data_IF_485822540674
#
_entry.id   IF_485822540674
#
_cell.length_a   1.000
_cell.length_b   1.000
_cell.length_c   1.000
_cell.angle_alpha   90.00
_cell.angle_beta   90.00
_cell.angle_gamma   90.00
#
_symmetry.space_group_name_H-M   'P 1'
#
loop_
_entity.id
_entity.type
_entity.pdbx_description
1 polymer ?
#
# COMPACT_ATOMS: atom_id res chain seq x y z
N UNK A 1 -68.35 29.96 71.82
CA UNK A 1 -67.64 30.65 73.20
C UNK A 1 -66.69 31.80 73.16
N UNK A 2 -66.42 32.50 73.22
CA UNK A 2 -65.28 33.65 73.14
C UNK A 2 -64.31 33.52 72.18
N UNK A 3 -63.60 34.77 71.92
CA UNK A 3 -63.31 35.23 70.61
C UNK A 3 -61.73 35.43 71.04
N UNK A 4 -61.10 35.86 70.31
CA UNK A 4 -59.43 36.65 70.65
C UNK A 4 -58.42 36.03 70.18
N UNK A 5 -56.92 36.16 69.66
CA UNK A 5 -56.69 37.33 69.35
C UNK A 5 -55.45 37.39 68.71
N UNK A 6 -54.96 38.55 68.00
CA UNK A 6 -53.72 39.21 67.21
C UNK A 6 -52.28 38.85 68.21
N UNK A 7 -51.51 38.33 66.33
CA UNK A 7 -49.71 39.06 67.30
C UNK A 7 -48.64 38.00 67.03
N UNK A 8 -47.57 38.25 66.09
CA UNK A 8 -46.47 37.88 66.23
C UNK A 8 -45.61 37.67 65.13
N UNK A 9 -44.82 38.40 64.43
CA UNK A 9 -43.94 38.18 62.72
C UNK A 9 -43.10 37.12 63.63
N UNK A 10 -42.17 36.42 62.72
CA UNK A 10 -40.53 36.22 61.80
C UNK A 10 -40.36 35.21 60.91
N UNK A 11 -40.11 35.53 60.37
CA UNK A 11 -39.62 34.49 58.99
C UNK A 11 -38.40 33.59 58.92
N UNK A 12 -38.58 32.62 59.11
CA UNK A 12 -37.49 31.79 58.37
C UNK A 12 -37.81 30.92 57.28
N UNK A 13 -36.65 30.88 55.98
CA UNK A 13 -37.21 30.34 54.90
C UNK A 13 -36.06 29.39 54.47
N UNK A 14 -36.63 27.77 53.98
CA UNK A 14 -36.41 27.00 53.61
C UNK A 14 -37.50 26.22 52.48
N UNK A 15 -37.93 26.70 51.77
CA UNK A 15 -38.51 25.48 50.57
C UNK A 15 -37.70 24.61 50.05
N UNK A 16 -37.86 22.87 50.82
CA UNK A 16 -37.31 21.99 49.67
C UNK A 16 -38.28 21.92 48.33
N UNK A 17 -37.26 22.16 47.19
CA UNK A 17 -37.71 21.95 45.57
C UNK A 17 -38.17 20.63 45.31
N UNK A 18 -38.96 20.40 45.25
CA UNK A 18 -39.69 19.11 44.33
C UNK A 18 -39.51 19.10 43.36
N UNK A 19 -38.52 17.71 42.59
CA UNK A 19 -38.46 17.27 41.78
C UNK A 19 -39.22 17.32 40.30
N UNK A 20 -39.47 18.23 39.74
CA UNK A 20 -40.09 18.36 38.16
C UNK A 20 -39.55 17.25 37.48
N UNK A 21 -40.14 16.28 36.96
CA UNK A 21 -39.36 15.50 35.46
C UNK A 21 -39.61 16.10 34.72
N UNK A 22 -38.71 17.02 33.72
CA UNK A 22 -38.23 17.18 32.57
C UNK A 22 -38.83 16.23 31.83
N UNK A 23 -39.26 16.69 30.81
CA UNK A 23 -39.43 15.53 29.79
C UNK A 23 -38.19 15.42 28.41
N UNK A 24 -37.52 13.68 28.30
CA UNK A 24 -36.56 13.80 27.49
C UNK A 24 -36.73 14.25 26.62
N UNK A 25 -35.86 15.21 25.62
CA UNK A 25 -35.89 15.36 24.25
C UNK A 25 -35.20 14.11 23.46
N UNK A 26 -35.98 13.21 23.17
CA UNK A 26 -35.26 12.08 22.12
C UNK A 26 -34.63 13.05 21.36
N UNK A 27 -33.13 12.94 21.39
CA UNK A 27 -32.14 13.09 20.44
C UNK A 27 -31.99 12.38 19.35
N UNK A 28 -32.52 13.30 18.20
CA UNK A 28 -32.42 12.95 16.71
C UNK A 28 -31.27 12.40 16.47
N UNK A 29 -30.93 11.37 16.17
CA UNK A 29 -29.29 10.66 15.95
C UNK A 29 -29.51 11.02 14.57
N UNK A 30 -28.97 12.03 14.14
CA UNK A 30 -28.58 12.70 12.36
C UNK A 30 -27.44 11.30 12.31
N UNK A 31 -27.86 10.45 10.98
CA UNK A 31 -27.18 9.34 10.56
C UNK A 31 -26.07 10.03 10.52
N UNK A 32 -24.48 9.67 10.63
CA UNK A 32 -23.35 9.81 10.66
C UNK A 32 -22.93 10.03 9.50
N UNK A 33 -22.59 11.29 8.45
CA UNK A 33 -22.21 10.97 6.97
C UNK A 33 -20.55 10.64 7.46
N UNK A 34 -20.62 10.14 6.35
CA UNK A 34 -19.08 9.77 5.91
C UNK A 34 -18.12 10.66 5.42
N UNK A 35 -17.30 10.90 5.64
CA UNK A 35 -16.73 12.03 5.03
C UNK A 35 -15.12 11.64 4.24
N UNK A 36 -14.84 10.07 4.59
CA UNK A 36 -13.88 9.86 4.05
C UNK A 36 -14.33 8.30 3.28
N UNK A 37 -13.79 8.39 2.00
CA UNK A 37 -14.07 6.95 1.73
C UNK A 37 -13.31 5.89 2.08
N UNK A 38 -12.27 6.18 3.08
CA UNK A 38 -11.64 5.19 4.07
C UNK A 38 -12.93 4.72 5.26
N UNK A 39 -13.60 5.25 5.74
CA UNK A 39 -14.87 5.38 6.48
C UNK A 39 -15.88 4.08 5.82
N UNK A 40 -16.12 3.85 4.46
CA UNK A 40 -17.23 2.67 3.87
C UNK A 40 -16.51 1.36 3.97
N UNK A 41 -17.49 0.83 4.03
CA UNK A 41 -16.86 -0.58 4.14
C UNK A 41 -16.65 -1.01 2.71
N UNK A 42 -16.04 -2.09 2.02
CA UNK A 42 -15.75 -2.64 0.94
C UNK A 42 -16.73 -2.82 -0.10
N UNK A 43 -18.11 -2.85 0.29
CA UNK A 43 -19.31 -3.37 -0.07
C UNK A 43 -20.08 -2.35 -0.66
N UNK A 44 -20.28 -1.35 0.23
CA UNK A 44 -20.99 0.01 0.28
C UNK A 44 -20.18 1.12 -0.65
N UNK A 45 -18.69 1.30 -0.63
CA UNK A 45 -17.55 1.51 -1.36
C UNK A 45 -18.10 1.39 -3.14
N UNK A 46 -18.12 0.09 -3.12
CA UNK A 46 -18.03 -0.75 -4.28
C UNK A 46 -19.31 -0.33 -5.12
N UNK A 47 -20.53 -0.64 -4.46
CA UNK A 47 -22.12 -0.18 -4.55
C UNK A 47 -21.57 1.16 -4.92
N UNK A 48 -21.38 2.02 -4.04
CA UNK A 48 -21.36 3.92 -4.17
C UNK A 48 -20.16 4.08 -5.33
N UNK A 49 -19.51 3.35 -5.68
CA UNK A 49 -18.80 3.12 -6.95
C UNK A 49 -19.69 3.08 -8.26
N UNK A 50 -20.33 2.11 -8.26
CA UNK A 50 -21.16 1.84 -9.37
C UNK A 50 -21.92 2.94 -9.59
N UNK A 51 -22.53 3.34 -8.92
CA UNK A 51 -23.94 4.29 -8.62
C UNK A 51 -23.21 5.98 -9.29
N UNK A 52 -22.43 6.17 -8.35
CA UNK A 52 -21.89 8.00 -8.72
C UNK A 52 -21.33 7.71 -10.47
N UNK A 53 -20.10 6.29 -10.58
CA UNK A 53 -20.03 6.75 -12.12
C UNK A 53 -20.90 6.73 -13.26
N UNK A 54 -21.73 5.85 -12.87
CA UNK A 54 -23.08 5.42 -13.76
C UNK A 54 -23.92 7.29 -13.98
N UNK A 55 -23.78 7.77 -12.79
CA UNK A 55 -24.77 8.89 -13.10
C UNK A 55 -24.10 9.95 -13.36
N UNK A 56 -22.82 10.08 -12.87
CA UNK A 56 -21.49 10.85 -13.31
C UNK A 56 -21.55 10.98 -14.95
N UNK A 57 -21.92 9.19 -15.88
CA UNK A 57 -21.26 9.24 -17.48
C UNK A 57 -22.81 9.92 -17.66
N UNK A 58 -23.96 9.87 -17.11
CA UNK A 58 -25.40 10.63 -17.81
C UNK A 58 -25.46 12.04 -17.87
N UNK A 59 -24.61 12.79 -17.17
CA UNK A 59 -24.58 13.97 -17.00
C UNK A 59 -24.44 14.82 -18.16
N UNK A 60 -25.07 15.91 -18.36
CA UNK A 60 -24.54 16.66 -19.35
C UNK A 60 -23.14 16.95 -20.06
N UNK A 61 -23.03 17.47 -21.00
CA UNK A 61 -21.57 17.46 -21.60
C UNK A 61 -21.02 18.64 -20.98
N UNK A 62 -21.01 19.72 -20.70
CA UNK A 62 -20.95 21.05 -19.70
C UNK A 62 -20.20 20.80 -18.50
N UNK A 63 -21.12 19.78 -18.09
CA UNK A 63 -20.52 18.85 -16.71
C UNK A 63 -19.55 17.61 -16.87
N UNK A 64 -19.26 17.56 -17.83
CA UNK A 64 -18.13 16.73 -18.17
C UNK A 64 -16.85 16.79 -17.97
N UNK A 65 -15.78 15.81 -17.18
CA UNK A 65 -14.45 16.20 -17.31
C UNK A 65 -13.30 16.10 -18.19
N UNK A 66 -12.50 16.81 -18.80
CA UNK A 66 -11.52 16.52 -19.56
C UNK A 66 -10.92 16.05 -19.20
N UNK A 67 -10.13 14.58 -19.94
CA UNK A 67 -9.12 13.71 -19.50
C UNK A 67 -7.86 14.67 -19.54
N UNK A 68 -7.64 15.35 -21.11
CA UNK A 68 -6.53 16.13 -21.03
C UNK A 68 -5.96 16.99 -19.86
N UNK A 69 -6.53 17.92 -19.36
CA UNK A 69 -6.86 18.81 -18.58
C UNK A 69 -6.51 18.37 -16.81
N UNK A 70 -6.09 18.33 -16.09
CA UNK A 70 -5.59 18.32 -14.88
C UNK A 70 -7.03 18.48 -13.81
N UNK A 71 -7.25 17.76 -13.08
CA UNK A 71 -8.34 17.51 -11.91
C UNK A 71 -8.28 18.95 -11.24
N UNK A 72 -7.47 19.26 -11.15
CA UNK A 72 -7.42 20.61 -10.22
C UNK A 72 -8.00 21.76 -11.02
N UNK A 73 -7.36 21.72 -12.40
CA UNK A 73 -7.39 22.99 -13.38
C UNK A 73 -9.17 22.93 -13.37
N UNK A 74 -9.63 22.30 -12.94
CA UNK A 74 -11.64 21.69 -13.33
C UNK A 74 -11.63 21.95 -12.36
N UNK A 75 -10.95 22.23 -11.07
CA UNK A 75 -11.70 22.23 -9.82
C UNK A 75 -13.41 22.63 -9.00
N UNK A 76 -13.21 23.93 -9.98
CA UNK A 76 -14.51 24.76 -9.61
C UNK A 76 -15.62 24.02 -10.77
N UNK A 77 -15.69 23.64 -11.44
CA UNK A 77 -16.43 22.50 -12.19
C UNK A 77 -16.77 21.54 -11.54
N UNK A 78 -16.30 20.72 -10.95
CA UNK A 78 -16.62 19.81 -9.88
C UNK A 78 -16.99 20.33 -8.78
N UNK A 79 -16.68 21.27 -8.00
CA UNK A 79 -17.11 21.55 -6.72
C UNK A 79 -18.02 22.18 -6.48
N UNK A 80 -18.38 23.51 -8.18
CA UNK A 80 -19.73 23.96 -7.24
C UNK A 80 -21.23 23.09 -8.82
N UNK A 81 -20.42 22.90 -9.61
CA UNK A 81 -21.15 21.99 -10.52
C UNK A 81 -21.70 20.60 -10.00
N UNK A 82 -20.77 19.51 -10.62
CA UNK A 82 -20.53 18.19 -10.32
C UNK A 82 -21.18 17.83 -8.70
N UNK A 83 -20.36 17.95 -8.21
CA UNK A 83 -20.46 17.48 -6.68
C UNK A 83 -21.81 17.62 -6.23
N UNK A 84 -22.73 19.17 -6.08
CA UNK A 84 -23.85 19.21 -5.67
C UNK A 84 -24.72 18.58 -6.54
N UNK A 85 -24.60 18.49 -8.09
CA UNK A 85 -25.99 17.30 -8.61
C UNK A 85 -25.50 15.46 -8.42
N UNK A 86 -24.46 15.37 -7.95
CA UNK A 86 -24.71 14.00 -7.45
C UNK A 86 -24.95 13.75 -6.26
N UNK A 87 -25.00 14.65 -5.23
CA UNK A 87 -25.47 15.03 -4.00
C UNK A 87 -26.86 14.41 -4.15
N UNK A 88 -27.67 15.49 -5.02
CA UNK A 88 -28.82 15.73 -4.88
C UNK A 88 -29.54 14.11 -5.93
N UNK A 89 -28.77 13.30 -6.93
CA UNK A 89 -28.98 12.61 -7.46
C UNK A 89 -28.83 10.68 -6.69
N UNK A 90 -27.96 10.97 -6.13
CA UNK A 90 -27.20 9.32 -5.43
C UNK A 90 -28.28 9.25 -4.26
N UNK A 91 -29.18 7.90 -3.59
CA UNK A 91 -29.44 7.51 -2.88
C UNK A 91 -28.12 7.70 -1.42
N UNK A 92 -28.70 8.81 -0.67
CA UNK A 92 -27.74 9.31 0.37
C UNK A 92 -28.89 8.56 1.39
N UNK A 93 -29.76 7.87 1.48
CA UNK A 93 -30.59 7.23 2.81
C UNK A 93 -29.48 6.10 2.80
N UNK A 94 -29.26 5.09 1.45
CA UNK A 94 -27.87 3.45 1.39
C UNK A 94 -26.93 4.62 1.50
N UNK A 95 -26.33 6.02 1.06
CA UNK A 95 -25.07 5.91 1.57
C UNK A 95 -25.07 7.33 2.32
N UNK A 96 -25.13 7.30 3.64
CA UNK A 96 -24.81 8.74 4.46
C UNK A 96 -23.24 9.02 3.71
N UNK A 97 -23.45 9.85 2.62
CA UNK A 97 -21.98 10.24 2.70
C UNK A 97 -22.06 11.65 2.69
N UNK A 98 -21.03 12.36 2.53
CA UNK A 98 -20.78 14.05 2.46
C UNK A 98 -19.81 14.20 1.05
N UNK A 99 -19.98 14.96 0.69
CA UNK A 99 -19.35 15.64 -0.53
C UNK A 99 -17.82 15.01 -0.53
N UNK A 100 -17.42 15.35 0.19
CA UNK A 100 -15.55 14.86 0.38
C UNK A 100 -15.23 13.58 -0.45
N UNK A 101 -16.24 12.75 0.00
CA UNK A 101 -16.16 11.45 -0.26
C UNK A 101 -16.30 11.01 -1.94
N UNK A 102 -17.71 11.90 -2.78
CA UNK A 102 -17.59 12.13 -3.89
C UNK A 102 -16.28 12.66 -4.81
N UNK A 103 -15.33 13.92 -3.94
CA UNK A 103 -14.70 14.37 -4.89
C UNK A 103 -13.35 13.55 -4.53
N UNK A 104 -13.25 12.32 -3.29
CA UNK A 104 -12.21 11.44 -3.90
C UNK A 104 -12.29 10.62 -4.53
N UNK A 105 -13.50 10.19 -5.02
CA UNK A 105 -13.55 9.23 -5.86
C UNK A 105 -13.90 9.85 -7.57
N UNK A 106 -14.06 10.48 -7.59
CA UNK A 106 -14.18 11.30 -8.43
C UNK A 106 -12.23 11.78 -9.27
N UNK A 107 -11.95 12.08 -8.26
CA UNK A 107 -10.21 12.68 -8.27
C UNK A 107 -9.21 11.09 -8.40
N UNK A 108 -9.81 10.50 -8.11
CA UNK A 108 -9.51 8.91 -7.95
C UNK A 108 -9.29 8.32 -9.74
N UNK A 109 -10.82 8.42 -10.18
CA UNK A 109 -11.21 8.03 -11.23
C UNK A 109 -10.23 9.16 -12.59
N UNK A 110 -10.42 10.39 -12.83
CA UNK A 110 -10.03 11.09 -13.37
C UNK A 110 -8.63 10.35 -13.29
N UNK A 111 -7.62 10.70 -12.24
CA UNK A 111 -6.23 10.46 -12.64
C UNK A 111 -5.97 8.68 -13.50
N UNK A 112 -6.60 8.36 -13.24
CA UNK A 112 -6.87 6.48 -13.57
C UNK A 112 -7.09 6.56 -15.21
N UNK A 113 -8.28 7.17 -15.25
CA UNK A 113 -8.67 7.50 -16.78
C UNK A 113 -7.49 8.46 -17.54
N UNK A 114 -6.91 9.44 -17.05
CA UNK A 114 -5.88 10.48 -17.49
C UNK A 114 -4.51 9.63 -18.22
N UNK A 115 -3.95 8.48 -17.04
CA UNK A 115 -2.99 8.04 -16.81
C UNK A 115 -3.26 6.57 -18.20
N UNK A 116 -4.41 6.36 -17.90
CA UNK A 116 -5.19 5.56 -19.22
C UNK A 116 -4.84 5.84 -20.67
N UNK A 117 -5.14 7.46 -21.02
CA UNK A 117 -5.09 8.13 -21.98
C UNK A 117 -3.51 8.30 -22.19
N UNK A 118 -2.86 9.08 -21.46
CA UNK A 118 -1.67 9.01 -21.70
C UNK A 118 -0.94 7.70 -22.00
N UNK A 119 -1.32 6.38 -21.50
CA UNK A 119 -0.57 5.08 -21.97
C UNK A 119 -0.93 4.98 -23.11
N UNK A 120 -2.08 5.04 -23.53
CA UNK A 120 -2.36 4.66 -25.04
C UNK A 120 -1.94 5.62 -25.67
N UNK A 121 -1.07 6.78 -25.67
CA UNK A 121 -0.69 7.75 -26.74
C UNK A 121 0.66 7.26 -26.97
N UNK A 122 1.48 6.46 -25.95
CA UNK A 122 3.08 6.24 -26.20
C UNK A 122 3.05 5.14 -26.99
N UNK A 123 3.97 5.06 -27.51
CA UNK A 123 4.47 4.33 -28.52
C UNK A 123 4.54 2.76 -28.12
N UNK A 124 4.27 1.00 -28.98
CA UNK A 124 4.38 0.07 -28.47
C UNK A 124 5.82 -0.13 -27.68
N UNK A 125 6.56 0.53 -28.16
CA UNK A 125 8.13 0.00 -27.44
C UNK A 125 8.35 0.68 -26.15
N UNK A 126 7.82 1.84 -25.87
CA UNK A 126 7.80 2.64 -24.32
C UNK A 126 6.78 1.51 -23.97
N UNK A 127 5.42 1.28 -24.18
CA UNK A 127 4.79 0.26 -23.16
C UNK A 127 5.01 -0.65 -23.12
N UNK A 128 6.51 -1.49 -23.68
CA UNK A 128 6.18 -3.20 -23.90
C UNK A 128 7.37 -2.44 -22.59
N UNK A 129 8.53 -1.40 -22.67
CA UNK A 129 9.80 -0.87 -21.46
C UNK A 129 9.16 -0.73 -20.54
N UNK A 130 8.05 -0.02 -19.92
CA UNK A 130 7.35 0.20 -18.95
C UNK A 130 6.81 -0.82 -18.28
N UNK A 131 6.23 -1.78 -19.05
CA UNK A 131 5.58 -3.01 -18.50
C UNK A 131 6.81 -3.70 -17.84
N UNK A 132 7.85 -4.29 -18.48
CA UNK A 132 8.90 -4.79 -18.02
C UNK A 132 9.48 -4.62 -16.93
N UNK A 133 9.67 -3.06 -16.70
CA UNK A 133 10.68 -2.52 -15.57
C UNK A 133 9.51 -2.79 -14.74
N UNK A 134 8.23 -2.20 -13.99
CA UNK A 134 7.27 -2.80 -13.61
C UNK A 134 7.20 -4.43 -13.35
N UNK A 135 7.22 -4.93 -13.98
CA UNK A 135 7.08 -6.42 -13.74
C UNK A 135 8.23 -6.61 -12.72
N UNK A 136 9.67 -6.39 -13.28
CA UNK A 136 11.02 -6.60 -12.92
C UNK A 136 10.98 -6.18 -11.55
N UNK A 137 10.15 -4.72 -10.80
CA UNK A 137 10.32 -4.05 -9.85
C UNK A 137 9.44 -5.26 -9.01
N UNK A 138 8.37 -5.74 -9.35
CA UNK A 138 7.49 -6.29 -8.75
C UNK A 138 8.32 -8.07 -8.41
N UNK A 139 9.25 -8.32 -9.49
CA UNK A 139 9.24 -9.42 -8.90
C UNK A 139 10.87 -9.50 -7.64
N UNK A 140 11.19 -8.50 -7.84
CA UNK A 140 12.83 -7.92 -6.94
C UNK A 140 11.56 -7.62 -5.50
N UNK A 141 10.69 -6.63 -5.53
CA UNK A 141 9.98 -6.47 -4.13
C UNK A 141 9.43 -7.29 -3.25
N UNK A 142 9.09 -8.85 -4.53
CA UNK A 142 8.83 -9.80 -3.86
C UNK A 142 9.59 -10.84 -3.30
N UNK A 143 10.77 -10.92 -3.98
CA UNK A 143 12.44 -11.47 -3.50
C UNK A 143 12.99 -10.70 -2.06
N UNK A 144 12.74 -9.67 -2.00
CA UNK A 144 13.22 -9.06 -0.81
C UNK A 144 12.23 -9.16 0.19
N UNK A 145 10.79 -9.15 0.11
CA UNK A 145 9.89 -9.62 1.21
C UNK A 145 9.80 -11.41 1.47
N UNK A 146 10.26 -11.99 0.49
CA UNK A 146 10.38 -13.64 1.09
C UNK A 146 12.05 -13.71 1.78
N UNK A 147 12.84 -13.28 1.36
CA UNK A 147 14.10 -13.05 1.80
C UNK A 147 14.14 -12.32 3.47
N UNK A 148 13.05 -11.15 3.50
CA UNK A 148 13.32 -10.71 4.65
C UNK A 148 12.49 -11.48 5.68
N UNK A 149 11.09 -12.26 5.62
CA UNK A 149 10.55 -13.27 5.84
C UNK A 149 11.71 -14.70 6.54
N UNK A 150 12.30 -15.01 5.10
CA UNK A 150 13.26 -15.72 6.01
C UNK A 150 14.30 -15.67 6.41
N UNK A 151 14.95 -14.29 6.51
CA UNK A 151 15.80 -13.98 7.59
C UNK A 151 14.88 -14.04 8.94
N UNK A 152 13.77 -13.23 9.43
CA UNK A 152 13.64 -13.60 10.32
C UNK A 152 13.18 -14.94 10.86
N UNK A 153 12.53 -15.50 10.42
CA UNK A 153 12.60 -17.15 10.97
C UNK A 153 13.58 -17.57 11.47
N UNK A 154 15.16 -16.86 10.03
CA UNK A 154 16.62 -17.79 10.59
C UNK A 154 16.81 -17.01 12.05
N UNK A 155 16.13 -16.06 12.33
CA UNK A 155 17.12 -15.32 12.86
C UNK A 155 16.03 -16.22 14.47
N UNK A 156 14.92 -16.36 14.84
CA UNK A 156 14.13 -16.87 14.91
C UNK A 156 14.48 -18.70 15.93
N UNK A 157 15.26 -19.11 14.96
CA UNK A 157 15.70 -20.56 15.13
C UNK A 157 17.34 -20.61 15.73
N UNK A 158 17.87 -19.21 15.71
CA UNK A 158 19.50 -18.87 16.32
C UNK A 158 20.00 -19.52 14.96
N UNK A 159 19.99 -19.34 13.30
CA UNK A 159 20.76 -19.90 12.58
C UNK A 159 22.29 -19.59 12.49
N UNK A 160 23.29 -20.36 12.81
CA UNK A 160 24.67 -19.97 12.81
C UNK A 160 25.50 -19.40 11.88
N UNK A 161 24.23 -18.75 10.78
CA UNK A 161 24.96 -18.05 9.43
C UNK A 161 24.50 -16.42 9.62
N UNK A 162 23.28 -16.58 10.30
CA UNK A 162 22.87 -15.35 10.46
C UNK A 162 23.18 -14.54 11.66
N UNK A 163 23.28 -15.36 12.83
CA UNK A 163 23.76 -14.67 13.66
C UNK A 163 25.51 -14.19 13.60
N UNK A 164 26.30 -14.26 12.58
CA UNK A 164 27.08 -13.89 12.30
C UNK A 164 26.92 -12.36 11.67
N UNK A 165 25.70 -12.02 11.80
CA UNK A 165 25.76 -10.42 11.15
C UNK A 165 25.13 -9.83 12.08
N UNK A 166 25.63 -8.54 11.89
CA UNK A 166 25.06 -7.56 13.21
C UNK A 166 22.93 -7.28 12.23
N UNK A 167 22.39 -6.64 13.18
CA UNK A 167 21.13 -6.05 12.31
C UNK A 167 21.67 -5.16 11.66
N UNK A 168 21.94 -4.09 11.41
CA UNK A 168 22.13 -2.75 10.94
C UNK A 168 22.96 -3.41 9.50
N UNK A 169 23.57 -4.97 9.10
CA UNK A 169 24.38 -5.37 8.30
C UNK A 169 22.89 -6.06 7.09
N UNK A 170 22.45 -6.39 7.63
CA UNK A 170 20.78 -7.42 7.46
C UNK A 170 19.77 -6.39 6.81
N UNK A 171 19.78 -5.26 7.32
CA UNK A 171 18.85 -4.50 7.05
C UNK A 171 18.41 -3.95 5.79
N UNK A 172 19.91 -3.42 4.73
CA UNK A 172 20.11 -2.95 3.47
C UNK A 172 19.59 -4.58 2.50
N UNK A 173 19.41 -5.69 2.87
CA UNK A 173 18.83 -6.78 2.40
C UNK A 173 17.16 -6.54 2.65
N UNK A 174 16.86 -6.55 3.52
CA UNK A 174 15.09 -6.27 3.93
C UNK A 174 14.45 -5.28 3.46
N UNK A 175 15.05 -4.13 3.37
CA UNK A 175 14.49 -3.02 3.07
C UNK A 175 14.80 -2.38 1.42
N UNK A 176 15.70 -2.64 0.88
CA UNK A 176 15.86 -2.13 -0.22
C UNK A 176 16.33 -3.23 -1.42
N UNK A 177 15.21 -3.10 -2.42
CA UNK A 177 15.34 -4.50 -3.53
C UNK A 177 16.46 -4.54 -4.47
N UNK A 178 17.12 -3.06 -4.60
CA UNK A 178 18.39 -3.05 -5.36
C UNK A 178 19.48 -3.97 -4.96
N UNK A 179 19.44 -4.48 -4.12
CA UNK A 179 20.44 -6.11 -3.37
C UNK A 179 20.01 -7.04 -4.61
N UNK A 180 18.27 -7.34 -4.99
CA UNK A 180 18.34 -8.52 -5.53
C UNK A 180 18.32 -8.25 -7.04
N UNK A 181 19.01 -9.13 -7.73
CA UNK A 181 18.98 -9.50 -8.78
C UNK A 181 17.47 -9.58 -9.43
N UNK A 182 17.67 -8.49 -11.14
CA UNK A 182 16.43 -8.68 -12.11
C UNK A 182 16.13 -10.29 -12.70
N UNK A 183 15.22 -10.43 -12.76
CA UNK A 183 14.10 -11.80 -13.07
C UNK A 183 14.11 -11.40 -14.81
N UNK A 184 14.44 -11.61 -16.19
CA UNK A 184 13.68 -11.60 -17.24
C UNK A 184 13.10 -13.10 -17.41
N UNK A 185 12.53 -13.23 -17.92
CA UNK A 185 11.79 -14.09 -18.59
C UNK A 185 12.26 -14.08 -20.32
N UNK A 186 12.46 -14.90 -20.74
CA UNK A 186 13.20 -14.84 -22.00
C UNK A 186 11.63 -15.30 -22.41
N UNK A 187 11.13 -14.74 -24.21
CA UNK A 187 10.15 -15.07 -24.94
C UNK A 187 9.60 -16.61 -24.81
N UNK A 188 8.66 -16.61 -24.97
CA UNK A 188 7.71 -17.76 -25.18
C UNK A 188 8.14 -18.83 -26.12
N UNK A 189 9.08 -19.59 -25.43
CA UNK A 189 10.12 -20.74 -25.92
C UNK A 189 9.52 -22.10 -25.32
N UNK A 190 9.84 -23.12 -25.35
CA UNK A 190 9.23 -24.23 -24.74
C UNK A 190 9.80 -24.26 -23.35
N UNK A 191 10.63 -23.66 -22.96
CA UNK A 191 11.89 -23.54 -22.04
C UNK A 191 11.05 -22.79 -20.95
N UNK A 192 10.24 -23.43 -19.91
CA UNK A 192 10.04 -22.55 -18.79
C UNK A 192 11.13 -22.13 -17.88
N UNK A 193 11.75 -20.92 -18.35
CA UNK A 193 13.08 -20.85 -17.67
C UNK A 193 12.56 -19.25 -17.43
N UNK A 194 14.15 -19.00 -16.23
CA UNK A 194 14.03 -16.74 -15.52
C UNK A 194 15.47 -17.22 -15.46
N UNK A 195 15.84 -16.30 -16.47
CA UNK A 195 17.20 -15.64 -16.54
C UNK A 195 17.26 -14.74 -15.33
N UNK A 196 17.81 -14.94 -14.01
CA UNK A 196 18.82 -14.43 -13.29
C UNK A 196 19.57 -13.48 -13.27
N UNK A 197 19.82 -12.35 -13.93
CA UNK A 197 21.18 -11.71 -14.17
C UNK A 197 21.30 -10.91 -13.25
N UNK A 198 23.17 -11.02 -12.84
CA UNK A 198 23.71 -10.32 -11.74
C UNK A 198 24.22 -9.10 -11.63
N UNK A 199 24.13 -8.27 -10.15
CA UNK A 199 25.21 -7.11 -10.48
C UNK A 199 26.11 -6.76 -10.57
N UNK A 200 26.90 -6.15 -10.98
CA UNK A 200 28.29 -6.53 -10.90
C UNK A 200 29.17 -5.47 -9.68
N UNK A 201 28.29 -4.80 -9.24
CA UNK A 201 28.98 -4.56 -7.90
C UNK A 201 28.97 -5.06 -6.93
N UNK A 202 27.65 -6.26 -6.59
CA UNK A 202 27.60 -7.51 -5.96
C UNK A 202 28.97 -8.16 -5.36
N UNK A 203 29.11 -8.34 -4.42
CA UNK A 203 30.49 -8.89 -4.11
C UNK A 203 30.02 -10.68 -4.01
N UNK A 204 30.69 -11.61 -4.20
CA UNK A 204 30.71 -13.25 -4.18
C UNK A 204 30.18 -13.64 -2.85
N UNK A 205 30.22 -12.68 -2.20
CA UNK A 205 29.41 -13.60 -0.58
C UNK A 205 28.72 -12.75 -0.70
N UNK A 206 27.79 -11.79 -0.89
CA UNK A 206 26.34 -11.07 -1.14
C UNK A 206 25.67 -12.23 -2.01
N UNK A 207 26.17 -13.07 -2.92
CA UNK A 207 25.33 -13.57 -4.23
C UNK A 207 25.50 -15.27 -3.58
N UNK A 208 26.33 -15.46 -2.98
CA UNK A 208 26.44 -16.56 -2.00
C UNK A 208 25.33 -16.56 -0.40
N UNK A 209 24.96 -15.54 -0.21
CA UNK A 209 24.08 -15.21 0.94
C UNK A 209 22.56 -15.54 0.37
N UNK A 210 22.27 -14.63 -0.46
CA UNK A 210 21.47 -14.83 -0.98
C UNK A 210 21.18 -16.05 -1.42
N UNK A 211 22.00 -16.57 -1.96
CA UNK A 211 21.51 -18.17 -2.40
C UNK A 211 21.08 -18.86 -1.28
N UNK A 212 21.55 -18.43 -0.06
CA UNK A 212 21.42 -19.90 0.94
C UNK A 212 20.25 -19.14 1.53
N UNK A 213 19.36 -18.08 1.41
CA UNK A 213 17.91 -17.31 2.01
C UNK A 213 16.97 -18.23 1.09
N UNK A 214 17.59 -18.35 -0.20
CA UNK A 214 16.39 -18.78 -1.34
C UNK A 214 16.35 -20.17 -1.18
N UNK A 215 17.68 -20.77 -0.75
CA UNK A 215 17.31 -22.57 -0.43
C UNK A 215 16.87 -22.66 1.54
N UNK A 216 16.33 -21.51 1.87
CA UNK A 216 16.22 -22.17 3.70
C UNK A 216 14.53 -21.18 3.29
N UNK A 217 14.16 -20.79 2.26
CA UNK A 217 12.93 -19.93 1.75
C UNK A 217 11.60 -21.67 1.66
N UNK A 218 11.15 -21.25 2.23
CA UNK A 218 9.77 -22.45 1.77
C UNK A 218 9.50 -22.75 0.26
N UNK A 219 9.64 -24.08 -0.40
CA UNK A 219 9.26 -24.06 -1.55
C UNK A 219 8.17 -24.54 -1.94
N UNK A 220 7.36 -23.83 -2.57
CA UNK A 220 6.07 -24.07 -3.39
C UNK A 220 6.29 -24.87 -4.52
N UNK A 221 5.34 -25.08 -5.05
CA UNK A 221 5.18 -25.72 -6.05
C UNK A 221 6.09 -24.64 -7.44
N UNK A 222 7.18 -25.15 -8.16
CA UNK A 222 7.98 -24.17 -8.88
C UNK A 222 7.39 -24.76 -10.13
N UNK A 223 6.57 -24.01 -10.86
CA UNK A 223 6.61 -23.84 -12.16
C UNK A 223 7.43 -23.79 -13.05
N UNK A 224 8.32 -22.76 -12.73
CA UNK A 224 9.59 -22.44 -14.02
C UNK A 224 10.82 -22.42 -13.14
N UNK A 225 12.19 -22.57 -13.74
CA UNK A 225 13.51 -23.24 -13.63
C UNK A 225 14.28 -22.09 -13.58
N UNK A 226 14.93 -21.53 -12.67
CA UNK A 226 15.93 -20.63 -12.71
C UNK A 226 16.86 -20.55 -13.31
N UNK A 227 17.85 -19.90 -13.70
CA UNK A 227 18.76 -20.31 -14.09
C UNK A 227 19.21 -18.98 -13.88
N UNK A 228 20.70 -18.98 -12.68
CA UNK A 228 21.99 -18.04 -12.86
C UNK A 228 22.59 -17.73 -13.75
N UNK A 229 22.55 -17.04 -14.75
CA UNK A 229 23.78 -16.73 -15.47
C UNK A 229 24.84 -15.63 -15.36
N UNK A 230 26.32 -16.29 -15.15
CA UNK A 230 27.35 -15.64 -14.52
C UNK A 230 28.23 -14.45 -15.97
N UNK A 231 27.35 -14.82 -17.11
CA UNK A 231 28.45 -13.89 -18.10
C UNK A 231 26.99 -12.87 -18.37
N UNK A 232 25.88 -12.92 -17.79
CA UNK A 232 25.09 -11.85 -17.57
C UNK A 232 25.10 -11.20 -16.85
N UNK A 233 25.45 -9.70 -16.32
CA UNK A 233 25.55 -8.97 -15.90
C UNK A 233 24.97 -7.61 -15.93
N UNK A 234 24.51 -7.05 -14.72
CA UNK A 234 23.84 -5.78 -15.07
C UNK A 234 24.20 -4.46 -14.64
N UNK A 235 25.16 -3.37 -15.25
CA UNK A 235 25.30 -2.47 -13.93
C UNK A 235 24.23 -1.20 -14.41
N UNK A 236 23.72 -1.51 -12.66
CA UNK A 236 23.27 -1.01 -11.71
C UNK A 236 24.05 -0.28 -10.56
N UNK A 237 23.45 1.10 -10.43
CA UNK A 237 24.19 1.85 -9.35
C UNK A 237 24.10 0.89 -8.09
N UNK A 238 25.22 1.05 -6.95
CA UNK A 238 25.27 0.50 -5.97
C UNK A 238 24.50 1.27 -4.94
N UNK A 239 23.66 1.30 -4.34
CA UNK A 239 23.52 1.76 -3.06
C UNK A 239 24.17 2.73 -2.49
N UNK A 240 24.47 3.74 -2.39
CA UNK A 240 25.23 4.38 -1.43
C UNK A 240 26.22 4.36 0.12
N UNK A 241 24.69 3.73 0.88
CA UNK A 241 25.29 3.25 1.91
C UNK A 241 25.42 1.44 2.22
N UNK A 242 26.00 0.76 1.03
CA UNK A 242 25.81 -0.19 1.03
C UNK A 242 27.20 -0.60 1.45
N UNK A 243 26.78 -2.17 3.04
CA UNK A 243 27.45 -2.55 3.58
C UNK A 243 28.92 -3.32 3.11
N UNK A 244 30.42 -3.27 3.45
CA UNK A 244 31.37 -3.89 2.92
C UNK A 244 31.09 -4.99 1.94
N UNK A 245 30.42 -5.82 2.89
CA UNK A 245 30.37 -7.53 2.79
C UNK A 245 29.63 -7.56 1.63
N UNK A 246 28.81 -6.62 1.06
CA UNK A 246 27.86 -6.42 -0.43
C UNK A 246 28.99 -6.20 -1.49
N UNK A 247 29.54 -5.64 -1.26
CA UNK A 247 30.62 -5.17 -2.53
C UNK A 247 31.62 -5.77 -2.94
N UNK A 248 31.84 -5.69 -4.37
CA UNK A 248 32.81 -6.38 -5.18
C UNK A 248 34.32 -6.33 -5.36
N UNK A 249 34.52 -7.48 -4.84
CA UNK A 249 36.01 -7.01 -4.48
C UNK A 249 36.38 -7.61 -3.10
N UNK A 250 35.17 -7.84 -1.84
CA UNK A 250 35.45 -8.17 -0.67
C UNK A 250 35.69 -9.51 -0.15
N UNK A 251 36.65 -9.36 0.28
CA UNK A 251 37.48 -10.59 0.92
C UNK A 251 37.99 -11.02 2.23
N UNK A 252 36.50 -9.91 3.11
CA UNK A 252 36.82 -10.26 4.67
C UNK A 252 36.01 -11.73 5.19
N UNK A 253 35.52 -11.93 6.56
CA UNK A 253 35.86 -12.97 7.16
C UNK A 253 34.27 -13.79 6.94
N UNK A 254 33.14 -13.11 6.38
CA UNK A 254 32.03 -13.46 5.87
C UNK A 254 31.76 -14.08 4.83
N UNK A 255 32.57 -13.78 4.15
CA UNK A 255 33.33 -14.57 2.83
C UNK A 255 33.18 -16.23 2.57
N UNK A 256 34.30 -16.78 3.92
CA UNK A 256 34.67 -18.07 4.46
C UNK A 256 33.29 -18.73 4.98
N UNK A 257 32.41 -17.95 6.01
CA UNK A 257 31.32 -18.47 6.64
C UNK A 257 30.32 -18.63 5.73
N UNK A 258 30.11 -17.62 4.97
CA UNK A 258 28.76 -17.42 3.99
C UNK A 258 29.25 -19.07 2.47
N UNK A 259 30.30 -18.95 2.71
CA UNK A 259 30.66 -20.31 1.33
C UNK A 259 30.38 -22.02 1.76
N UNK A 260 31.13 -21.53 3.14
CA UNK A 260 30.71 -22.63 4.50
C UNK A 260 29.35 -23.13 4.28
N UNK A 261 28.93 -22.41 4.53
CA UNK A 261 27.42 -22.35 4.64
C UNK A 261 26.34 -23.15 3.65
N UNK A 262 26.66 -22.65 2.53
CA UNK A 262 26.18 -22.75 0.78
C UNK A 262 26.74 -24.27 0.33
N UNK A 263 28.09 -24.32 0.89
CA UNK A 263 28.39 -25.37 0.06
C UNK A 263 27.67 -26.97 0.43
N UNK A 264 26.66 -26.83 1.62
CA UNK A 264 25.96 -27.74 2.20
C UNK A 264 24.80 -27.96 1.23
N UNK A 265 24.54 -27.13 0.17
CA UNK A 265 23.41 -26.98 -0.90
C UNK A 265 23.80 -27.37 -2.09
N UNK A 266 25.23 -27.48 -2.19
CA UNK A 266 26.45 -28.42 -3.82
C UNK A 266 27.07 -29.21 -3.14
N UNK A 267 26.83 -30.05 -2.03
CA UNK A 267 27.50 -30.85 -1.90
C UNK A 267 26.44 -32.54 -2.11
N UNK A 268 24.58 -31.94 -2.22
CA UNK A 268 23.67 -33.15 -2.25
C UNK A 268 23.27 -32.85 -3.76
#
# INVERSE_FOLDING_TARGET
MACEGFSGSSSDSSSRSGKRKKPKKSATITPKRYQRVSELSKNMKEALRRDLFWNLARMPEDAQLDIEQTFESQKDKVTKTIVPTLMKTLDLVTYPIGEGVIYDMMHRRHRHQREHARNKKKSQIERKREAERKHNNSRRLEKRKKRTRTISKLREINDPLIEKFKEEELLPITTNSGYHSPEYSEEENEINKIVVRNLRWRSSTLRRFLFYLDQNTTKGITKRTRVYDSSQSVDEVMPLDAPDWTKSGYDGPLKILTTKAVNKYISK
#
